data_IF_321876127745
#
_entry.id   IF_321876127745
#
_cell.length_a   1.000
_cell.length_b   1.000
_cell.length_c   1.000
_cell.angle_alpha   90.00
_cell.angle_beta   90.00
_cell.angle_gamma   90.00
#
_symmetry.space_group_name_H-M   'P 1'
#
loop_
_entity.id
_entity.type
_entity.pdbx_description
1 polymer ?
#
# COMPACT_ATOMS: atom_id res chain seq x y z
N UNK A 1 34.61 45.14 36.48
CA UNK A 1 33.45 44.50 37.02
C UNK A 1 32.24 44.85 36.11
N UNK A 2 32.29 43.77 35.33
CA UNK A 2 30.95 44.38 34.21
C UNK A 2 30.43 42.65 34.15
N UNK A 3 29.22 42.99 34.50
CA UNK A 3 27.90 42.19 34.41
C UNK A 3 27.18 42.47 32.93
N UNK A 4 27.20 41.04 32.81
CA UNK A 4 26.88 41.26 31.29
C UNK A 4 25.49 40.29 31.78
N UNK A 5 24.23 41.28 31.16
CA UNK A 5 22.70 40.70 31.37
C UNK A 5 22.96 39.79 30.66
N UNK A 6 22.52 38.56 31.10
CA UNK A 6 22.38 37.52 29.81
C UNK A 6 20.42 37.72 29.96
N UNK A 7 19.87 38.10 28.25
CA UNK A 7 18.94 38.23 27.85
C UNK A 7 18.14 37.34 28.18
N UNK A 8 17.09 36.82 28.79
CA UNK A 8 16.57 35.20 28.62
C UNK A 8 15.35 35.65 27.03
N UNK A 9 16.49 34.98 26.04
CA UNK A 9 15.60 34.98 24.57
C UNK A 9 14.06 34.25 25.23
N UNK A 10 13.14 34.83 25.01
CA UNK A 10 11.69 34.49 25.21
C UNK A 10 11.41 33.13 24.79
N UNK A 11 11.14 32.02 25.58
CA UNK A 11 10.15 30.73 24.71
C UNK A 11 9.08 30.96 24.14
N UNK A 12 9.30 30.95 22.50
CA UNK A 12 7.90 31.12 21.52
C UNK A 12 7.36 30.45 22.29
N UNK A 13 5.92 30.61 22.21
CA UNK A 13 5.06 29.85 23.00
C UNK A 13 4.63 28.87 21.78
N UNK A 14 4.65 27.13 22.31
CA UNK A 14 5.12 26.52 22.01
C UNK A 14 3.14 26.70 20.76
N UNK A 15 3.06 26.45 19.74
CA UNK A 15 1.81 26.59 18.68
C UNK A 15 0.71 25.81 19.61
N UNK A 16 -0.50 26.20 19.44
CA UNK A 16 -1.80 25.99 20.08
C UNK A 16 -2.03 24.29 19.60
N UNK A 17 -2.03 23.23 20.39
CA UNK A 17 -2.66 21.83 20.12
C UNK A 17 -3.64 22.18 19.48
N UNK A 18 -3.95 22.23 17.92
CA UNK A 18 -5.41 21.56 17.23
C UNK A 18 -6.12 20.66 17.97
N UNK A 19 -7.17 21.12 18.46
CA UNK A 19 -7.72 19.90 19.14
C UNK A 19 -8.73 19.24 18.22
N UNK A 20 -10.01 18.18 18.66
CA UNK A 20 -10.75 17.46 18.06
C UNK A 20 -10.19 16.83 16.09
N UNK A 21 -11.75 16.51 15.33
CA UNK A 21 -11.38 16.14 14.39
C UNK A 21 -10.20 16.79 13.33
N UNK A 22 -10.19 17.97 13.45
CA UNK A 22 -9.31 18.87 12.63
C UNK A 22 -7.99 18.89 12.74
N UNK A 23 -7.53 18.22 14.12
CA UNK A 23 -5.95 17.73 14.68
C UNK A 23 -5.60 16.33 13.92
N UNK A 24 -6.60 15.56 13.36
CA UNK A 24 -6.07 14.36 12.91
C UNK A 24 -5.66 14.53 11.34
N UNK A 25 -7.20 15.22 10.86
CA UNK A 25 -7.29 15.51 9.42
C UNK A 25 -5.66 15.97 9.01
N UNK A 26 -5.02 17.18 9.69
CA UNK A 26 -4.28 18.31 9.47
C UNK A 26 -2.60 17.74 10.30
N UNK A 27 -2.90 16.09 10.77
CA UNK A 27 -1.54 15.51 11.35
C UNK A 27 -0.06 15.29 10.35
N UNK A 28 0.95 15.43 10.80
CA UNK A 28 1.95 14.91 10.20
C UNK A 28 2.61 14.19 11.34
N UNK A 29 2.06 13.60 12.61
CA UNK A 29 2.43 12.44 13.42
C UNK A 29 2.61 11.42 13.19
N UNK A 30 3.76 10.48 13.16
CA UNK A 30 3.72 9.23 12.55
C UNK A 30 3.04 8.20 13.12
N UNK A 31 2.42 8.43 14.50
CA UNK A 31 1.34 6.99 15.06
C UNK A 31 -0.25 7.69 14.60
N UNK A 32 -0.22 8.98 14.62
CA UNK A 32 -1.54 9.12 14.26
C UNK A 32 -1.76 9.02 12.94
N UNK A 33 -0.50 9.31 11.79
CA UNK A 33 -0.90 8.54 10.48
C UNK A 33 -0.98 7.39 10.51
N UNK A 34 -0.46 6.17 11.34
CA UNK A 34 -0.43 4.99 11.48
C UNK A 34 -1.87 4.47 11.68
N UNK A 35 -2.26 5.08 12.83
CA UNK A 35 -3.38 4.62 13.27
C UNK A 35 -4.72 4.62 11.91
N UNK A 36 -4.68 6.01 11.44
CA UNK A 36 -5.49 6.28 10.12
C UNK A 36 -5.26 5.01 9.44
N UNK A 37 -4.06 5.02 9.08
CA UNK A 37 -4.11 4.23 8.11
C UNK A 37 -4.80 2.74 8.08
N UNK A 38 -4.51 2.08 9.67
CA UNK A 38 -5.06 0.99 10.11
C UNK A 38 -6.80 1.27 10.58
N UNK A 39 -7.25 2.14 10.56
CA UNK A 39 -8.84 2.31 10.71
C UNK A 39 -9.31 2.15 9.16
N UNK A 40 -8.55 3.05 8.65
CA UNK A 40 -9.12 2.49 6.86
C UNK A 40 -8.93 1.42 6.02
N UNK A 41 -7.60 0.96 6.61
CA UNK A 41 -7.67 -0.48 5.72
C UNK A 41 -8.75 -1.54 6.60
N UNK A 42 -9.02 -1.28 7.69
CA UNK A 42 -9.85 -2.10 8.55
C UNK A 42 -11.14 -1.89 8.20
N UNK A 43 -11.72 -0.72 7.38
CA UNK A 43 -12.77 -0.65 7.08
C UNK A 43 -12.79 -1.04 5.64
N UNK A 44 -12.08 -1.02 4.68
CA UNK A 44 -11.34 -1.40 3.13
C UNK A 44 -11.37 -3.28 3.16
N UNK A 45 -11.43 -3.63 4.21
CA UNK A 45 -10.82 -5.27 4.47
C UNK A 45 -12.24 -5.76 5.10
N UNK A 46 -13.30 -4.93 5.93
CA UNK A 46 -14.72 -5.35 5.76
C UNK A 46 -15.68 -5.08 4.07
N UNK A 47 -14.85 -4.00 3.76
CA UNK A 47 -15.83 -3.90 2.26
C UNK A 47 -15.11 -5.17 1.32
N UNK A 48 -14.10 -5.21 1.19
CA UNK A 48 -13.74 -6.63 0.75
C UNK A 48 -13.96 -8.10 1.02
N UNK A 49 -14.17 -8.42 2.57
CA UNK A 49 -14.90 -9.07 3.26
C UNK A 49 -16.32 -9.12 3.03
N UNK A 50 -16.97 -8.35 2.66
CA UNK A 50 -18.82 -8.50 1.77
C UNK A 50 -18.45 -8.70 0.57
N UNK A 51 -17.72 -8.36 0.05
CA UNK A 51 -17.24 -8.75 -1.58
C UNK A 51 -17.10 -9.97 -1.50
N UNK A 52 -16.16 -11.07 -0.72
CA UNK A 52 -16.23 -12.23 -0.03
C UNK A 52 -17.53 -12.91 0.19
N UNK A 53 -18.24 -12.36 0.81
CA UNK A 53 -19.76 -12.81 1.11
C UNK A 53 -20.44 -13.12 -0.06
N UNK A 54 -21.10 -12.19 -0.55
CA UNK A 54 -21.91 -12.46 -1.26
C UNK A 54 -21.06 -13.50 -3.29
N UNK A 55 -19.90 -13.50 -3.26
CA UNK A 55 -19.14 -14.52 -4.45
C UNK A 55 -20.12 -16.11 -3.53
N UNK A 56 -19.38 -16.11 -2.37
CA UNK A 56 -19.50 -17.33 -1.55
C UNK A 56 -21.01 -17.43 -1.54
N UNK A 57 -22.01 -16.36 -1.66
CA UNK A 57 -23.48 -17.10 -1.59
C UNK A 57 -23.80 -17.64 -2.54
N UNK A 58 -23.31 -17.14 -3.84
CA UNK A 58 -23.56 -17.57 -5.39
C UNK A 58 -22.97 -18.45 -5.48
N UNK A 59 -22.01 -19.21 -4.71
CA UNK A 59 -21.10 -20.19 -5.10
C UNK A 59 -21.82 -21.27 -3.53
N UNK A 60 -22.93 -21.25 -2.91
CA UNK A 60 -23.55 -21.70 -1.89
C UNK A 60 -24.64 -23.10 -2.23
N UNK A 61 -24.75 -23.12 -3.84
CA UNK A 61 -25.67 -24.17 -4.11
C UNK A 61 -25.17 -24.09 -5.86
N UNK A 62 -25.17 -25.30 -6.42
CA UNK A 62 -25.21 -25.52 -7.95
C UNK A 62 -26.44 -24.49 -8.34
N UNK A 63 -26.51 -23.61 -9.83
CA UNK A 63 -26.83 -22.98 -10.67
C UNK A 63 -27.60 -22.28 -9.94
N UNK A 64 -27.48 -21.31 -8.93
CA UNK A 64 -27.69 -20.13 -8.06
C UNK A 64 -27.54 -19.42 -9.20
N UNK A 65 -28.54 -18.42 -9.25
CA UNK A 65 -29.06 -16.81 -9.80
C UNK A 65 -28.75 -15.95 -9.21
N UNK A 66 -28.27 -16.00 -7.83
CA UNK A 66 -28.70 -14.72 -7.14
C UNK A 66 -27.50 -13.65 -7.45
N UNK A 67 -26.37 -13.58 -8.20
CA UNK A 67 -25.67 -12.67 -9.05
C UNK A 67 -25.57 -12.65 -10.41
N UNK A 68 -25.39 -11.67 -11.57
CA UNK A 68 -25.54 -12.13 -12.93
C UNK A 68 -24.08 -12.46 -13.20
N UNK A 69 -23.44 -12.83 -14.16
CA UNK A 69 -22.21 -13.29 -14.60
C UNK A 69 -21.37 -11.95 -14.15
N UNK A 70 -21.83 -10.37 -14.66
CA UNK A 70 -20.98 -9.13 -14.74
C UNK A 70 -21.07 -8.87 -13.40
N UNK A 71 -21.83 -8.97 -12.97
CA UNK A 71 -21.80 -8.59 -10.94
C UNK A 71 -20.73 -9.48 -10.41
N UNK A 72 -20.85 -11.11 -10.77
CA UNK A 72 -19.98 -11.80 -10.01
C UNK A 72 -18.61 -11.54 -10.79
N UNK A 73 -18.11 -11.27 -11.98
CA UNK A 73 -16.65 -10.45 -12.28
C UNK A 73 -16.44 -9.33 -11.59
N UNK A 74 -17.53 -8.38 -11.59
CA UNK A 74 -17.18 -7.46 -10.92
C UNK A 74 -16.55 -7.18 -8.97
N UNK A 75 -17.85 -8.20 -8.16
CA UNK A 75 -17.22 -8.44 -7.23
C UNK A 75 -15.65 -9.55 -7.15
N UNK A 76 -15.31 -10.39 -8.09
CA UNK A 76 -14.46 -11.31 -7.84
C UNK A 76 -12.98 -10.45 -8.13
N UNK A 77 -13.04 -9.51 -8.93
CA UNK A 77 -11.85 -8.60 -9.30
C UNK A 77 -11.98 -7.59 -8.16
N UNK A 78 -13.00 -6.59 -7.84
CA UNK A 78 -12.83 -5.78 -6.70
C UNK A 78 -12.38 -6.51 -5.12
N UNK A 79 -12.68 -7.45 -5.00
CA UNK A 79 -12.56 -8.27 -4.12
C UNK A 79 -10.81 -8.31 -3.88
N UNK A 80 -10.42 -9.36 -5.03
CA UNK A 80 -8.79 -9.23 -4.86
C UNK A 80 -8.13 -7.51 -5.10
N UNK A 81 -8.93 -6.87 -5.64
CA UNK A 81 -8.25 -5.37 -5.40
C UNK A 81 -7.99 -5.11 -4.15
N UNK A 82 -9.62 -4.74 -3.37
CA UNK A 82 -9.46 -4.27 -2.21
C UNK A 82 -8.95 -5.22 -1.10
N UNK A 83 -8.53 -6.08 -1.02
CA UNK A 83 -7.67 -7.06 -0.24
C UNK A 83 -6.31 -6.98 0.00
N UNK A 84 -5.89 -6.74 -1.57
CA UNK A 84 -4.57 -6.71 -1.65
C UNK A 84 -4.24 -5.34 -1.09
N UNK A 85 -4.88 -4.10 -2.53
CA UNK A 85 -4.41 -2.81 -1.95
C UNK A 85 -4.62 -2.16 -1.26
N UNK A 86 -6.02 -2.34 -0.60
CA UNK A 86 -6.58 -1.22 0.16
C UNK A 86 -7.13 -1.85 1.50
N UNK A 87 -6.74 -3.21 1.93
CA UNK A 87 -6.48 -4.03 3.32
C UNK A 87 -5.15 -4.59 3.84
N UNK A 88 -4.38 -4.97 3.08
CA UNK A 88 -3.64 -5.97 3.20
C UNK A 88 -2.23 -4.51 3.36
N UNK A 89 -1.72 -4.59 2.18
CA UNK A 89 -0.93 -3.51 2.20
C UNK A 89 -1.02 -1.94 3.45
N UNK A 90 -2.14 -1.37 3.28
CA UNK A 90 -1.87 -0.14 4.19
C UNK A 90 -1.74 -0.82 5.56
N UNK A 91 -2.48 -1.98 5.83
CA UNK A 91 -2.33 -2.81 7.17
C UNK A 91 -0.95 -2.75 7.54
N UNK A 92 0.03 -3.36 6.60
CA UNK A 92 1.43 -3.31 7.00
C UNK A 92 1.94 -1.43 6.94
N UNK A 93 1.14 -0.34 6.05
CA UNK A 93 1.68 0.72 6.25
C UNK A 93 1.47 1.36 8.07
N UNK A 94 0.63 0.85 8.71
CA UNK A 94 -0.08 1.31 9.73
C UNK A 94 0.91 0.75 10.35
N UNK A 95 1.60 -0.56 10.32
CA UNK A 95 2.87 -1.20 11.47
C UNK A 95 4.18 -0.09 11.42
N UNK A 96 3.76 0.30 10.00
CA UNK A 96 5.75 0.87 9.66
C UNK A 96 5.59 2.16 10.15
N UNK A 97 4.60 3.16 10.18
CA UNK A 97 4.67 4.50 10.65
C UNK A 97 4.24 4.01 12.04
N UNK A 98 3.71 3.51 12.90
CA UNK A 98 3.84 3.28 14.17
C UNK A 98 4.88 2.83 15.17
N UNK A 99 5.14 1.54 14.33
CA UNK A 99 6.33 0.67 15.13
C UNK A 99 8.21 1.25 14.42
N UNK A 100 8.24 1.23 13.56
CA UNK A 100 9.61 1.41 12.86
C UNK A 100 10.09 3.13 13.72
N UNK A 101 9.72 4.19 13.17
CA UNK A 101 10.68 5.16 14.70
C UNK A 101 10.14 4.61 15.80
N UNK A 102 9.86 3.83 16.55
CA UNK A 102 9.95 3.97 17.88
C UNK A 102 10.88 2.91 18.19
N UNK A 103 11.10 1.20 17.30
CA UNK A 103 11.77 0.31 17.27
C UNK A 103 13.48 0.66 16.58
N UNK A 104 13.64 2.14 16.29
CA UNK A 104 14.98 2.35 15.90
C UNK A 104 15.52 3.51 17.04
N UNK A 105 14.30 4.22 17.48
CA UNK A 105 14.86 5.17 18.57
C UNK A 105 14.99 6.87 18.29
N UNK A 106 14.20 6.41 16.75
CA UNK A 106 13.61 8.06 16.24
C UNK A 106 12.56 8.69 16.69
N UNK A 107 12.51 10.41 16.53
CA UNK A 107 11.35 10.76 16.99
C UNK A 107 9.94 10.96 16.16
N UNK A 108 10.82 10.63 14.78
CA UNK A 108 9.70 10.39 14.03
C UNK A 108 10.07 10.22 12.42
N UNK A 109 9.27 10.03 11.43
CA UNK A 109 9.88 9.42 9.99
C UNK A 109 10.73 10.63 9.79
N UNK A 110 11.50 10.26 8.46
CA UNK A 110 12.12 11.22 7.82
C UNK A 110 11.73 12.36 7.34
N UNK A 111 10.81 12.25 6.67
CA UNK A 111 9.50 13.19 5.71
C UNK A 111 8.07 12.85 6.20
N UNK A 112 7.80 13.97 7.53
CA UNK A 112 6.45 14.03 8.31
C UNK A 112 5.20 13.99 7.10
N UNK A 113 5.84 15.64 6.29
CA UNK A 113 4.57 16.03 5.53
C UNK A 113 4.44 14.58 4.22
N UNK A 114 5.62 14.15 3.68
CA UNK A 114 5.61 13.52 2.66
C UNK A 114 4.52 11.88 3.46
N UNK A 115 4.76 11.50 4.64
CA UNK A 115 3.80 10.89 5.30
C UNK A 115 2.41 10.76 5.34
N UNK A 116 1.90 12.36 5.92
CA UNK A 116 0.71 12.26 5.53
C UNK A 116 0.58 12.67 3.87
N UNK A 117 0.73 13.12 3.23
CA UNK A 117 0.95 12.91 1.57
C UNK A 117 0.45 11.64 0.96
N UNK A 118 1.11 10.34 1.48
CA UNK A 118 0.87 9.20 1.44
C UNK A 118 -0.30 8.62 1.79
N UNK A 119 -1.18 8.90 3.41
CA UNK A 119 -2.01 8.52 3.89
C UNK A 119 -3.22 9.13 2.90
N UNK A 120 -3.14 10.58 2.41
CA UNK A 120 -3.71 11.13 1.40
C UNK A 120 -4.60 10.56 0.30
N UNK A 121 -3.06 10.46 -0.33
CA UNK A 121 -3.61 9.60 -1.83
C UNK A 121 -3.37 8.43 -1.41
N UNK A 122 -3.81 7.91 -0.87
CA UNK A 122 -3.66 6.11 -0.27
C UNK A 122 -5.51 6.31 -0.40
N UNK A 123 -5.75 6.89 0.86
CA UNK A 123 -7.14 7.12 0.47
C UNK A 123 -7.58 7.39 -0.60
N UNK A 124 -7.04 8.86 -1.22
CA UNK A 124 -7.91 9.10 -2.16
C UNK A 124 -8.31 8.08 -3.64
N UNK A 125 -7.19 7.18 -3.81
CA UNK A 125 -6.82 6.28 -4.80
C UNK A 125 -7.90 5.01 -4.25
N UNK A 126 -7.72 4.67 -2.96
CA UNK A 126 -9.14 3.54 -2.38
C UNK A 126 -10.66 3.97 -2.91
N UNK A 127 -10.93 5.04 -2.26
CA UNK A 127 -12.46 6.11 -3.07
C UNK A 127 -12.50 6.16 -4.45
N UNK A 128 -11.92 6.24 -5.17
CA UNK A 128 -11.56 6.28 -6.64
C UNK A 128 -12.05 4.95 -7.45
N UNK A 129 -11.26 4.15 -6.66
CA UNK A 129 -11.40 2.52 -6.66
C UNK A 129 -13.46 2.10 -6.28
N UNK A 130 -13.63 2.40 -5.35
CA UNK A 130 -14.87 2.04 -4.92
C UNK A 130 -16.19 2.77 -5.74
N UNK A 131 -15.86 3.80 -6.00
CA UNK A 131 -16.48 4.59 -6.67
C UNK A 131 -16.69 4.43 -7.99
N UNK A 132 -16.53 3.31 -8.51
CA UNK A 132 -16.56 2.69 -9.46
C UNK A 132 -18.26 2.08 -9.98
N UNK A 133 -18.39 1.56 -8.60
CA UNK A 133 -19.91 0.81 -8.47
C UNK A 133 -20.78 1.82 -8.43
N UNK A 134 -20.75 3.01 -8.19
CA UNK A 134 -21.61 4.15 -8.26
C UNK A 134 -22.24 4.64 -9.85
N UNK A 135 -20.83 4.30 -10.71
CA UNK A 135 -21.34 4.49 -11.97
C UNK A 135 -21.84 3.16 -12.82
N UNK A 136 -21.56 2.15 -12.26
CA UNK A 136 -21.86 0.79 -12.86
C UNK A 136 -20.73 0.66 -13.94
N UNK A 137 -19.16 1.12 -13.61
CA UNK A 137 -18.05 0.85 -14.13
C UNK A 137 -17.33 -0.10 -13.33
N UNK A 138 -17.88 -0.61 -12.56
CA UNK A 138 -16.75 -1.26 -11.19
C UNK A 138 -15.99 -2.39 -12.15
N UNK A 139 -14.56 -2.75 -11.95
CA UNK A 139 -13.84 -3.37 -12.66
C UNK A 139 -14.31 -4.95 -12.60
N UNK A 140 -14.40 -5.82 -14.13
CA UNK A 140 -14.24 -6.92 -13.78
C UNK A 140 -13.77 -8.03 -14.88
N UNK A 141 -12.37 -7.79 -14.93
CA UNK A 141 -11.41 -8.39 -15.80
C UNK A 141 -10.38 -8.99 -14.49
N UNK A 142 -10.51 -9.45 -13.21
CA UNK A 142 -9.73 -10.08 -12.41
C UNK A 142 -9.06 -8.94 -11.87
N UNK A 143 -8.20 -9.28 -11.09
CA UNK A 143 -7.13 -7.86 -10.42
C UNK A 143 -6.04 -7.58 -11.14
N UNK A 144 -5.18 -8.59 -11.84
CA UNK A 144 -4.60 -9.26 -12.79
C UNK A 144 -4.79 -8.58 -14.16
N UNK A 145 -5.77 -8.43 -14.10
CA UNK A 145 -6.45 -7.36 -15.72
C UNK A 145 -5.38 -7.80 -16.98
N UNK A 146 -5.36 -9.17 -17.37
CA UNK A 146 -4.77 -9.59 -18.41
C UNK A 146 -5.52 -8.95 -19.91
N UNK A 147 -4.29 -8.69 -20.82
CA UNK A 147 -4.76 -7.81 -21.92
C UNK A 147 -5.48 -8.91 -22.79
N UNK A 148 -5.95 -8.32 -23.80
CA UNK A 148 -6.92 -9.11 -24.16
C UNK A 148 -8.56 -8.45 -23.55
N UNK A 149 -8.28 -9.00 -22.43
CA UNK A 149 -9.71 -8.73 -21.87
C UNK A 149 -10.26 -7.25 -21.12
N UNK A 150 -8.69 -6.58 -21.56
CA UNK A 150 -8.85 -5.34 -20.62
C UNK A 150 -9.01 -4.21 -22.01
N UNK A 151 -8.78 -4.59 -23.33
CA UNK A 151 -9.02 -3.62 -24.36
C UNK A 151 -10.90 -3.18 -24.18
N UNK A 152 -10.53 -1.88 -25.19
CA UNK A 152 -11.87 -1.55 -25.54
C UNK A 152 -12.76 -2.17 -26.50
N UNK A 153 -12.18 -2.99 -27.24
CA UNK A 153 -12.93 -4.32 -27.93
C UNK A 153 -13.90 -5.24 -26.40
N UNK A 154 -12.90 -5.64 -25.77
CA UNK A 154 -13.95 -6.38 -24.40
C UNK A 154 -14.36 -5.67 -23.89
N UNK A 155 -13.78 -4.64 -22.86
CA UNK A 155 -14.15 -4.07 -22.04
C UNK A 155 -13.96 -2.50 -22.47
N UNK A 156 -15.28 -2.17 -23.55
CA UNK A 156 -15.59 -0.72 -23.67
C UNK A 156 -15.76 0.36 -23.09
N UNK A 157 -16.47 0.19 -21.98
CA UNK A 157 -16.74 1.03 -20.75
C UNK A 157 -15.40 1.24 -19.53
N UNK A 158 -16.34 2.13 -18.97
CA UNK A 158 -14.58 2.65 -17.93
C UNK A 158 -14.53 2.30 -16.61
N UNK A 159 -14.77 0.66 -16.75
CA UNK A 159 -14.64 -0.35 -15.29
C UNK A 159 -12.90 -0.23 -15.45
N UNK A 160 -12.37 -0.74 -16.57
CA UNK A 160 -10.75 -0.94 -16.71
C UNK A 160 -10.08 0.76 -16.95
N UNK A 161 -10.49 1.47 -16.96
CA UNK A 161 -9.96 3.03 -16.16
C UNK A 161 -10.08 3.58 -15.23
N UNK A 162 -10.95 3.35 -14.15
CA UNK A 162 -11.58 3.38 -12.87
C UNK A 162 -10.23 2.39 -12.19
N UNK A 163 -9.88 1.12 -12.88
CA UNK A 163 -8.50 0.41 -11.85
C UNK A 163 -7.28 1.00 -12.10
N UNK A 164 -7.10 1.22 -13.51
CA UNK A 164 -6.02 1.79 -13.78
C UNK A 164 -6.15 3.52 -13.15
N UNK A 165 -6.46 3.87 -13.36
CA UNK A 165 -6.31 5.54 -12.31
C UNK A 165 -6.27 5.12 -10.94
N UNK A 166 -7.33 4.75 -10.64
CA UNK A 166 -7.17 3.98 -8.93
C UNK A 166 -5.61 3.25 -8.48
N UNK A 167 -5.59 2.00 -9.79
CA UNK A 167 -3.77 1.59 -9.11
C UNK A 167 -2.69 2.85 -9.34
N UNK A 168 -2.77 4.04 -10.67
CA UNK A 168 -2.08 4.81 -10.29
C UNK A 168 -1.69 5.63 -9.21
N UNK A 169 -3.03 5.82 -8.71
CA UNK A 169 -2.50 7.12 -7.68
C UNK A 169 -2.25 5.75 -5.89
N UNK A 170 -2.52 5.26 -5.96
CA UNK A 170 -1.96 3.87 -5.06
C UNK A 170 -0.79 3.54 -5.38
N UNK A 171 -0.01 3.86 -6.49
CA UNK A 171 1.21 3.42 -6.58
C UNK A 171 1.86 4.95 -6.32
N UNK A 172 1.85 5.99 -6.37
CA UNK A 172 1.71 7.12 -6.07
C UNK A 172 2.20 7.61 -4.08
N UNK A 173 1.27 6.79 -4.03
CA UNK A 173 0.90 6.75 -2.13
C UNK A 173 1.88 5.63 -1.48
N UNK A 174 2.24 4.53 -2.15
CA UNK A 174 3.52 3.33 -1.70
C UNK A 174 4.81 3.82 -2.45
N UNK A 175 4.78 4.63 -3.10
CA UNK A 175 6.45 5.28 -3.94
C UNK A 175 7.00 5.91 -2.30
N UNK A 176 5.70 6.92 -2.27
CA UNK A 176 6.31 8.07 -1.48
C UNK A 176 6.83 7.68 -0.09
N UNK A 177 5.30 6.51 0.32
CA UNK A 177 5.91 6.20 1.86
C UNK A 177 6.94 5.24 2.15
N UNK A 178 7.30 4.16 0.87
CA UNK A 178 8.98 3.41 0.69
C UNK A 178 10.28 4.40 0.48
N UNK A 179 10.08 5.64 -0.45
CA UNK A 179 11.48 6.45 0.01
C UNK A 179 11.19 6.97 2.06
N UNK A 180 10.31 7.36 2.20
CA UNK A 180 9.71 7.78 3.81
C UNK A 180 10.30 6.83 4.73
N UNK A 181 10.19 5.67 4.86
CA UNK A 181 10.43 4.92 5.57
C UNK A 181 12.19 4.26 5.06
N UNK A 182 11.78 3.94 3.66
CA UNK A 182 13.30 3.27 3.59
C UNK A 182 14.71 4.43 4.05
N UNK A 183 14.70 5.75 4.14
CA UNK A 183 15.55 6.71 4.35
C UNK A 183 15.42 7.08 5.73
N UNK A 184 13.85 6.54 6.78
CA UNK A 184 14.00 6.94 7.88
C UNK A 184 14.96 5.94 8.91
N UNK A 185 14.44 4.39 8.31
CA UNK A 185 15.48 3.22 8.99
C UNK A 185 17.15 3.47 8.33
N UNK A 186 17.66 4.08 7.42
CA UNK A 186 18.82 4.09 6.88
C UNK A 186 19.23 4.89 7.79
N UNK A 187 18.69 6.66 7.97
CA UNK A 187 19.67 7.07 8.62
C UNK A 187 18.67 8.01 9.57
N UNK A 188 18.14 7.56 10.21
CA UNK A 188 17.29 8.22 11.65
C UNK A 188 17.58 7.04 13.00
N UNK A 189 18.39 6.03 12.36
CA UNK A 189 18.29 4.71 13.61
C UNK A 189 19.20 5.76 14.99
N UNK A 190 19.02 5.29 16.00
CA UNK A 190 19.58 5.67 17.69
C UNK A 190 21.28 5.75 17.65
N UNK A 191 21.88 6.95 17.44
CA UNK A 191 23.36 6.62 17.99
C UNK A 191 23.87 5.37 18.95
N UNK A 192 24.88 4.04 17.83
CA UNK A 192 25.56 2.93 18.68
C UNK A 192 24.45 1.70 17.60
N UNK A 193 23.12 1.90 17.41
CA UNK A 193 22.54 0.97 16.51
C UNK A 193 23.09 0.74 15.05
N UNK A 194 23.67 -0.31 14.87
CA UNK A 194 24.37 -0.70 14.01
C UNK A 194 23.31 -1.08 12.98
N UNK A 195 23.28 -1.74 11.78
CA UNK A 195 22.32 -2.76 10.83
C UNK A 195 21.96 -3.62 11.59
N UNK A 196 23.35 -5.18 11.92
CA UNK A 196 22.99 -6.15 12.72
C UNK A 196 22.11 -6.38 14.06
N UNK A 197 21.80 -4.89 14.81
CA UNK A 197 21.10 -4.77 16.06
C UNK A 197 19.53 -4.42 16.00
N UNK A 198 19.35 -3.78 14.44
CA UNK A 198 18.19 -3.90 14.03
C UNK A 198 17.36 -4.82 14.63
N UNK A 199 15.78 -4.68 15.23
CA UNK A 199 15.28 -5.66 15.17
C UNK A 199 14.84 -6.40 14.05
N UNK A 200 14.13 -7.21 13.95
CA UNK A 200 13.66 -8.43 12.68
C UNK A 200 12.47 -7.68 12.02
N UNK A 201 11.93 -7.40 12.43
CA UNK A 201 10.51 -6.07 12.14
C UNK A 201 11.05 -5.22 11.14
N UNK A 202 11.83 -4.55 11.68
CA UNK A 202 12.39 -3.47 11.12
C UNK A 202 13.26 -3.99 9.48
N UNK A 203 14.22 -5.25 9.87
CA UNK A 203 15.00 -5.42 8.82
C UNK A 203 13.99 -5.65 7.48
N UNK A 204 13.00 -6.63 8.22
CA UNK A 204 11.92 -7.02 6.86
C UNK A 204 11.05 -5.82 6.39
N UNK A 205 10.72 -4.55 7.41
CA UNK A 205 10.50 -3.31 6.64
C UNK A 205 11.38 -2.74 6.02
N UNK A 206 12.71 -3.13 6.28
CA UNK A 206 13.32 -2.03 4.90
C UNK A 206 13.41 -2.64 3.66
N UNK A 207 13.57 -4.02 3.74
CA UNK A 207 13.68 -5.39 2.38
C UNK A 207 12.05 -4.73 1.67
N UNK A 208 10.75 -4.45 2.40
CA UNK A 208 9.53 -4.44 1.73
C UNK A 208 9.73 -2.80 0.94
N UNK A 209 10.25 -1.95 1.67
CA UNK A 209 10.58 -0.83 1.06
C UNK A 209 11.71 -0.95 -0.41
N UNK A 210 12.49 -1.76 -0.20
CA UNK A 210 13.60 -1.68 -1.62
C UNK A 210 12.63 -2.30 -2.76
N UNK A 211 11.61 -3.77 -2.17
CA UNK A 211 11.01 -4.55 -3.28
C UNK A 211 9.82 -3.62 -3.51
N UNK A 212 9.31 -2.32 -3.11
CA UNK A 212 8.25 -1.27 -3.30
C UNK A 212 8.74 -0.36 -4.50
N UNK A 213 10.36 -0.61 -4.06
CA UNK A 213 10.81 0.78 -4.73
C UNK A 213 11.23 0.70 -6.12
N UNK A 214 11.30 -1.14 -5.95
CA UNK A 214 11.16 -1.54 -7.45
C UNK A 214 10.83 -2.19 -8.20
N UNK A 215 9.54 -2.67 -7.60
CA UNK A 215 8.29 -3.20 -8.53
C UNK A 215 7.10 -1.99 -8.56
N UNK A 216 7.23 -1.30 -7.90
CA UNK A 216 6.11 0.10 -8.75
C UNK A 216 6.01 0.58 -9.82
N UNK A 217 7.27 0.89 -10.25
CA UNK A 217 7.62 1.76 -11.34
C UNK A 217 7.25 0.62 -12.47
N UNK A 218 7.24 -0.66 -11.77
CA UNK A 218 7.26 -1.67 -13.25
C UNK A 218 5.48 -1.34 -14.04
N UNK A 219 5.01 -1.68 -12.56
CA UNK A 219 3.49 -2.04 -12.66
C UNK A 219 2.79 -0.57 -13.41
N UNK A 220 3.15 0.74 -12.56
CA UNK A 220 3.11 1.83 -13.57
C UNK A 220 3.34 2.31 -14.83
N UNK A 221 4.61 1.71 -15.59
CA UNK A 221 4.67 1.41 -16.88
C UNK A 221 3.72 0.93 -17.59
N UNK A 222 3.28 -0.02 -16.77
CA UNK A 222 2.10 -1.36 -17.26
C UNK A 222 0.76 -0.82 -17.52
N UNK A 223 0.72 -0.03 -16.51
CA UNK A 223 -0.62 0.75 -15.96
C UNK A 223 -0.79 1.98 -17.82
N UNK A 224 0.05 2.51 -17.48
CA UNK A 224 0.06 3.91 -18.45
C UNK A 224 0.28 3.48 -19.78
N UNK A 225 1.09 2.37 -20.36
CA UNK A 225 1.12 1.47 -21.73
C UNK A 225 -0.47 1.30 -21.96
N UNK A 226 -1.36 0.49 -21.07
CA UNK A 226 -2.76 0.00 -21.18
C UNK A 226 -3.82 1.35 -21.23
N UNK A 227 -3.63 2.22 -20.30
CA UNK A 227 -3.82 3.65 -20.30
C UNK A 227 -4.05 4.27 -21.98
N UNK A 228 -2.47 4.34 -22.46
CA UNK A 228 -2.33 4.67 -23.82
C UNK A 228 -3.34 3.77 -24.97
N UNK A 229 -3.30 2.61 -24.69
CA UNK A 229 -4.06 1.58 -25.75
C UNK A 229 -5.41 1.78 -25.77
N UNK A 230 -5.32 2.32 -24.68
CA UNK A 230 -7.29 2.22 -23.87
C UNK A 230 -7.78 3.59 -24.58
N UNK A 231 -7.10 4.73 -24.55
CA UNK A 231 -7.60 6.33 -24.58
C UNK A 231 -6.86 6.88 -26.03
N UNK A 232 -5.70 6.34 -26.32
CA UNK A 232 -5.17 6.87 -27.44
C UNK A 232 -4.96 5.78 -28.66
N UNK A 233 -5.78 4.24 -28.61
CA UNK A 233 -5.37 4.04 -29.77
C UNK A 233 -3.92 2.97 -29.99
N UNK A 234 -3.06 3.09 -28.96
CA UNK A 234 -2.14 2.49 -29.00
C UNK A 234 -2.36 1.19 -29.12
N UNK A 235 -1.27 0.52 -29.58
CA UNK A 235 -1.32 -1.23 -29.25
C UNK A 235 -0.07 -2.00 -28.78
N UNK A 236 0.12 -1.44 -28.04
CA UNK A 236 1.21 -2.20 -26.89
C UNK A 236 0.59 -3.64 -26.85
N UNK A 237 -0.64 -3.72 -26.17
CA UNK A 237 -0.79 -5.27 -26.03
C UNK A 237 -2.06 -5.63 -27.42
N UNK A 238 -2.57 -5.07 -27.92
CA UNK A 238 -3.30 -5.68 -29.10
C UNK A 238 -2.65 -6.07 -30.31
N UNK A 239 -3.20 -7.33 -30.79
CA UNK A 239 -2.29 -8.36 -31.65
C UNK A 239 -2.55 -7.84 -32.84
N UNK A 240 -3.84 -7.57 -33.41
CA UNK A 240 -3.75 -7.08 -34.84
C UNK A 240 -3.01 -5.59 -34.88
N UNK A 241 -3.02 -4.83 -33.76
CA UNK A 241 -1.76 -3.70 -34.56
C UNK A 241 -0.54 -3.82 -33.78
N UNK A 242 0.24 -5.10 -33.77
CA UNK A 242 1.43 -5.63 -33.93
C UNK A 242 2.14 -5.67 -32.03
N UNK A 243 1.21 -5.38 -31.46
CA UNK A 243 1.63 -5.64 -29.76
C UNK A 243 0.88 -6.66 -29.23
N UNK A 244 1.55 -6.88 -28.36
CA UNK A 244 1.87 -8.58 -27.15
C UNK A 244 1.06 -8.92 -26.18
N UNK A 245 0.10 -9.28 -26.05
CA UNK A 245 -0.69 -9.83 -24.62
C UNK A 245 0.37 -10.06 -23.42
N UNK A 246 1.03 -11.32 -23.99
CA UNK A 246 2.22 -11.73 -22.93
C UNK A 246 3.38 -10.65 -22.65
N UNK A 247 3.31 -9.57 -23.31
CA UNK A 247 4.00 -8.02 -22.63
C UNK A 247 3.12 -7.55 -21.60
N UNK A 248 2.10 -7.78 -21.45
CA UNK A 248 1.08 -7.57 -19.93
C UNK A 248 1.48 -8.26 -19.24
N UNK A 249 1.72 -9.57 -19.15
CA UNK A 249 1.68 -10.75 -18.23
C UNK A 249 3.01 -10.65 -17.80
N UNK A 250 4.06 -10.35 -18.39
CA UNK A 250 5.47 -9.99 -18.09
C UNK A 250 5.55 -9.01 -16.82
N UNK A 251 4.91 -8.02 -17.25
CA UNK A 251 4.98 -6.59 -16.56
C UNK A 251 4.33 -6.68 -15.69
N UNK A 252 3.31 -7.00 -15.62
CA UNK A 252 2.20 -7.57 -14.46
C UNK A 252 3.10 -8.32 -13.33
N UNK A 253 3.24 -9.59 -13.87
CA UNK A 253 4.21 -10.52 -12.67
C UNK A 253 5.56 -10.22 -12.23
N UNK A 254 6.34 -9.10 -12.73
CA UNK A 254 7.38 -8.91 -12.42
C UNK A 254 7.41 -7.92 -12.02
N UNK A 255 5.89 -7.02 -11.18
CA UNK A 255 5.62 -6.64 -10.13
C UNK A 255 4.68 -7.65 -9.05
N UNK A 256 4.10 -8.35 -9.70
CA UNK A 256 3.12 -9.12 -8.95
C UNK A 256 3.68 -10.09 -8.01
N UNK A 257 4.75 -10.80 -8.47
CA UNK A 257 5.33 -11.20 -7.37
C UNK A 257 6.49 -10.54 -6.55
N UNK A 258 7.20 -9.98 -6.50
CA UNK A 258 7.68 -9.27 -5.43
C UNK A 258 6.45 -8.51 -4.13
N UNK A 259 4.93 -8.12 -5.10
CA UNK A 259 3.58 -7.78 -4.33
C UNK A 259 3.85 -8.63 -2.96
N UNK A 260 3.55 -10.16 -3.51
CA UNK A 260 3.37 -11.10 -2.59
C UNK A 260 4.56 -11.00 -1.39
N UNK A 261 5.48 -10.06 -1.88
CA UNK A 261 6.25 -10.78 -0.49
C UNK A 261 6.87 -9.51 0.16
N UNK A 262 6.35 -7.98 -0.35
CA UNK A 262 5.72 -6.99 0.29
C UNK A 262 4.68 -7.03 1.13
N UNK A 263 3.22 -8.03 1.04
CA UNK A 263 2.57 -7.94 1.79
C UNK A 263 2.86 -9.28 2.94
N UNK A 264 3.38 -10.64 2.61
CA UNK A 264 4.52 -11.01 3.76
C UNK A 264 5.41 -10.88 4.75
N UNK A 265 6.38 -10.52 3.88
CA UNK A 265 7.14 -9.81 4.87
C UNK A 265 7.31 -9.08 6.03
N UNK A 266 6.31 -8.23 6.08
CA UNK A 266 5.86 -7.52 7.61
C UNK A 266 5.52 -8.59 8.37
N UNK A 267 4.47 -9.44 7.54
CA UNK A 267 3.99 -10.58 8.75
C UNK A 267 4.73 -11.08 9.54
N UNK A 268 6.27 -11.60 8.48
CA UNK A 268 6.91 -12.68 9.31
C UNK A 268 8.27 -11.95 10.41
N UNK A 269 8.21 -10.31 10.44
CA UNK A 269 8.75 -9.42 11.09
C UNK A 269 8.29 -9.47 12.37
N UNK A 270 6.84 -9.02 12.45
CA UNK A 270 5.80 -9.30 13.35
C UNK A 270 5.97 -10.70 14.31
N UNK A 271 6.15 -11.59 13.37
CA UNK A 271 6.11 -13.15 14.24
C UNK A 271 7.46 -13.21 14.46
N UNK A 272 8.45 -12.60 13.87
CA UNK A 272 9.64 -13.03 14.49
C UNK A 272 9.78 -12.40 15.98
N UNK A 273 9.57 -11.13 16.62
CA UNK A 273 9.40 -10.57 17.60
C UNK A 273 8.61 -11.03 18.53
N UNK A 274 7.02 -11.31 18.21
CA UNK A 274 6.67 -12.00 19.10
C UNK A 274 6.83 -13.54 20.06
N UNK A 275 6.95 -14.29 18.82
CA UNK A 275 7.36 -15.69 19.19
C UNK A 275 8.35 -15.75 20.28
N UNK A 276 9.31 -15.01 20.22
CA UNK A 276 10.45 -15.20 21.27
C UNK A 276 10.18 -14.62 22.70
N UNK A 277 9.33 -13.33 22.61
CA UNK A 277 8.47 -12.75 23.98
C UNK A 277 7.93 -14.09 24.48
N UNK A 278 7.04 -14.39 23.95
CA UNK A 278 5.98 -15.16 24.25
C UNK A 278 6.54 -16.91 24.80
N UNK A 279 7.56 -17.39 24.00
CA UNK A 279 8.37 -18.00 24.42
C UNK A 279 9.83 -17.90 25.55
N UNK A 280 9.72 -16.78 25.45
CA UNK A 280 10.71 -16.61 26.75
C UNK A 280 12.02 -17.23 26.42
N UNK A 281 12.43 -17.42 24.98
CA UNK A 281 13.38 -17.51 24.77
C UNK A 281 14.42 -16.63 23.64
N UNK A 282 15.90 -16.76 23.09
CA UNK A 282 16.18 -15.60 22.29
C UNK A 282 15.80 -16.01 20.96
N UNK A 283 15.90 -15.28 20.11
CA UNK A 283 15.55 -15.57 18.21
C UNK A 283 16.62 -16.29 17.78
N UNK A 284 16.62 -17.73 17.53
CA UNK A 284 17.61 -18.49 17.04
C UNK A 284 18.06 -18.06 15.45
N UNK A 285 19.11 -17.75 15.80
CA UNK A 285 20.17 -17.66 13.95
C UNK A 285 19.38 -15.78 13.54
N UNK A 286 19.73 -15.48 14.46
CA UNK A 286 19.13 -14.03 14.04
C UNK A 286 19.98 -13.52 12.54
N UNK A 287 21.23 -13.32 12.35
CA UNK A 287 21.68 -13.73 10.96
C UNK A 287 21.48 -14.47 10.12
N UNK A 288 21.67 -15.97 10.40
CA UNK A 288 21.05 -15.96 8.96
C UNK A 288 19.68 -16.16 8.35
N UNK A 289 18.75 -15.52 9.38
CA UNK A 289 17.25 -14.97 9.16
C UNK A 289 17.55 -13.49 8.70
N UNK A 290 18.19 -12.77 8.71
CA UNK A 290 18.52 -11.43 7.86
C UNK A 290 18.81 -11.81 6.92
N UNK A 291 19.94 -12.81 6.29
CA UNK A 291 20.64 -13.33 5.23
C UNK A 291 19.55 -13.83 4.24
N UNK A 292 18.27 -14.83 4.99
CA UNK A 292 17.97 -15.68 4.43
C UNK A 292 16.47 -14.93 3.18
#
# INVERSE_FOLDING_TARGET
MSTIAMGHAGAEAAPAEKKGLWSWITTVDHKRIGILYGVTAFLFFLIGGLEALLIRWQLGAPDKTFLSPEAYNQLFTMHGTTMIFLGVMPLSAMFFNYFIPLLIGARDVAFPRLNAYSYWVFLFGGLVLNASFLFNAAPDMGWFAYANLTSKQYSPGLNVDFWIIGLQILGIASLAAAVNFFVTIINLRAPGMKMMRMPMFVWMSLITQVLLLLAFPIITVALVLLMLDRSFGTHFFVPSGGGDPVLWQHLFWLFGHPEVYILILPAFGIVSEILPVFSRKPLFGYAAMVFS
#
